data_IF_666051236385
#
_entry.id   IF_666051236385
#
_cell.length_a   1.000
_cell.length_b   1.000
_cell.length_c   1.000
_cell.angle_alpha   90.00
_cell.angle_beta   90.00
_cell.angle_gamma   90.00
#
_symmetry.space_group_name_H-M   'P 1'
#
loop_
_entity.id
_entity.type
_entity.pdbx_description
1 polymer ?
#
# COMPACT_ATOMS: atom_id res chain seq x y z
N UNK A 1 -31.70 -12.32 10.00
CA UNK A 1 -30.83 -11.47 8.73
C UNK A 1 -29.18 -11.14 9.81
N UNK A 2 -29.53 -10.72 11.04
CA UNK A 2 -27.95 -10.48 12.01
C UNK A 2 -27.02 -12.24 12.50
N UNK A 3 -28.02 -13.43 12.19
CA UNK A 3 -27.14 -14.71 12.27
C UNK A 3 -27.01 -15.02 11.07
N UNK A 4 -27.82 -14.76 9.53
CA UNK A 4 -27.24 -15.04 8.20
C UNK A 4 -26.07 -14.19 8.02
N UNK A 5 -25.89 -12.65 8.65
CA UNK A 5 -24.85 -11.91 8.35
C UNK A 5 -23.27 -12.95 9.09
N UNK A 6 -23.21 -13.47 9.49
CA UNK A 6 -22.65 -14.26 11.14
C UNK A 6 -22.08 -15.09 9.81
N UNK A 7 -23.06 -15.87 9.47
CA UNK A 7 -23.39 -17.15 9.13
C UNK A 7 -22.40 -17.09 7.40
N UNK A 8 -22.91 -16.32 6.58
CA UNK A 8 -22.17 -16.12 5.61
C UNK A 8 -20.76 -14.97 5.11
N UNK A 9 -20.68 -13.94 6.44
CA UNK A 9 -19.30 -13.34 6.89
C UNK A 9 -18.03 -14.78 7.04
N UNK A 10 -18.35 -15.60 7.62
CA UNK A 10 -17.38 -16.77 7.77
C UNK A 10 -17.09 -17.40 6.62
N UNK A 11 -17.87 -17.52 5.29
CA UNK A 11 -17.55 -18.11 3.97
C UNK A 11 -16.83 -17.52 2.77
N UNK A 12 -17.04 -15.74 3.26
CA UNK A 12 -16.84 -15.05 2.45
C UNK A 12 -15.27 -14.93 2.83
N UNK A 13 -14.97 -14.63 4.11
CA UNK A 13 -13.65 -14.35 4.73
C UNK A 13 -12.23 -14.97 4.21
N UNK A 14 -12.53 -16.14 3.11
CA UNK A 14 -11.58 -16.54 2.45
C UNK A 14 -11.04 -15.52 0.95
N UNK A 15 -12.36 -15.08 0.88
CA UNK A 15 -12.02 -14.21 -0.23
C UNK A 15 -11.64 -12.87 -0.27
N UNK A 16 -12.22 -12.22 1.11
CA UNK A 16 -11.25 -10.97 1.81
C UNK A 16 -9.56 -11.48 1.92
N UNK A 17 -9.22 -12.64 2.40
CA UNK A 17 -7.99 -12.93 2.66
C UNK A 17 -7.24 -12.99 1.19
N UNK A 18 -8.15 -13.72 0.53
CA UNK A 18 -7.23 -13.70 -1.18
C UNK A 18 -7.15 -12.25 -1.71
N UNK A 19 -7.86 -11.29 -1.31
CA UNK A 19 -7.90 -10.55 -2.42
C UNK A 19 -6.60 -9.11 -1.09
N UNK A 20 -6.68 -9.45 -0.11
CA UNK A 20 -5.56 -8.41 0.79
C UNK A 20 -4.52 -9.18 0.73
N UNK A 21 -4.03 -10.54 0.26
CA UNK A 21 -2.72 -10.84 -0.35
C UNK A 21 -2.25 -10.25 -1.91
N UNK A 22 -3.39 -9.66 -2.84
CA UNK A 22 -3.56 -9.22 -3.77
C UNK A 22 -3.09 -7.77 -4.08
N UNK A 23 -3.86 -6.96 -3.16
CA UNK A 23 -3.84 -5.46 -2.63
C UNK A 23 -3.03 -5.37 -1.81
N UNK A 24 -2.30 -3.95 -1.54
CA UNK A 24 -2.05 -3.40 -0.30
C UNK A 24 -2.42 -1.65 -0.55
N UNK A 25 -3.44 -1.63 0.68
CA UNK A 25 -4.36 -0.54 0.98
C UNK A 25 -3.60 0.36 2.57
N UNK A 26 -3.29 1.21 2.28
CA UNK A 26 -1.81 1.97 3.17
C UNK A 26 -2.91 2.37 4.07
N UNK A 27 -2.26 1.83 5.62
CA UNK A 27 -2.86 1.78 7.32
C UNK A 27 -4.04 0.76 7.06
N UNK A 28 -4.31 -0.11 6.30
CA UNK A 28 -5.55 -1.19 6.44
C UNK A 28 -4.45 -2.25 7.52
N UNK A 29 -5.56 -2.82 8.45
CA UNK A 29 -5.08 -4.10 9.23
C UNK A 29 -6.00 -4.68 8.97
N UNK A 30 -5.65 -6.24 9.05
CA UNK A 30 -6.88 -7.25 9.08
C UNK A 30 -7.97 -6.86 9.27
N UNK A 31 -8.41 -6.23 10.58
CA UNK A 31 -9.69 -5.98 11.25
C UNK A 31 -10.41 -4.72 10.35
N UNK A 32 -9.45 -3.78 9.49
CA UNK A 32 -10.33 -3.01 8.48
C UNK A 32 -10.41 -3.82 7.03
N UNK A 33 -10.10 -4.87 6.76
CA UNK A 33 -10.03 -5.65 5.36
C UNK A 33 -11.32 -6.47 6.07
N UNK A 34 -11.72 -7.06 6.84
CA UNK A 34 -12.65 -7.65 7.37
C UNK A 34 -14.32 -6.51 8.12
N UNK A 35 -14.16 -5.78 8.58
CA UNK A 35 -14.71 -4.45 8.59
C UNK A 35 -16.00 -4.07 7.61
N UNK A 36 -14.77 -3.68 6.26
CA UNK A 36 -15.36 -3.53 4.96
C UNK A 36 -15.75 -4.73 4.11
N UNK A 37 -15.59 -5.45 4.46
CA UNK A 37 -16.12 -6.91 4.23
C UNK A 37 -17.41 -7.10 4.40
N UNK A 38 -17.53 -6.76 5.91
CA UNK A 38 -18.85 -7.00 6.55
C UNK A 38 -19.92 -6.30 6.18
N UNK A 39 -19.34 -4.51 5.83
CA UNK A 39 -20.55 -3.48 5.35
C UNK A 39 -20.64 -3.98 3.82
N UNK A 40 -19.94 -4.33 3.20
CA UNK A 40 -20.14 -4.91 1.58
C UNK A 40 -21.08 -6.13 1.07
N UNK A 41 -20.64 -6.99 2.61
CA UNK A 41 -22.08 -8.03 2.87
C UNK A 41 -23.32 -7.88 2.96
N UNK A 42 -23.29 -6.96 4.21
CA UNK A 42 -24.32 -6.01 4.69
C UNK A 42 -25.25 -5.77 3.48
N UNK A 43 -24.71 -4.83 2.80
CA UNK A 43 -25.00 -3.91 1.82
C UNK A 43 -25.82 -4.49 0.96
N UNK A 44 -25.02 -6.12 0.36
CA UNK A 44 -25.57 -6.60 -0.76
C UNK A 44 -26.35 -7.90 0.15
N UNK A 45 -26.92 -7.95 0.62
CA UNK A 45 -27.81 -8.86 1.53
C UNK A 45 -29.36 -8.15 1.62
N UNK A 46 -28.94 -6.43 2.10
CA UNK A 46 -30.19 -5.63 1.66
C UNK A 46 -30.79 -5.83 0.74
N UNK A 47 -29.91 -5.23 -0.33
CA UNK A 47 -29.96 -5.42 -1.96
C UNK A 47 -30.61 -6.29 -2.42
N UNK A 48 -30.15 -7.45 -2.02
CA UNK A 48 -30.58 -8.94 -2.92
C UNK A 48 -30.69 -9.91 -1.60
N UNK A 49 -31.92 -9.77 -1.10
CA UNK A 49 -32.11 -11.06 0.15
C UNK A 49 -32.19 -12.16 -0.72
N UNK A 50 -32.03 -12.79 -1.60
CA UNK A 50 -31.97 -14.03 -2.53
C UNK A 50 -30.91 -14.63 -2.38
N UNK A 51 -29.35 -14.09 -1.95
CA UNK A 51 -28.23 -14.15 -1.89
C UNK A 51 -28.00 -15.21 -0.53
N UNK A 52 -28.86 -15.01 0.41
CA UNK A 52 -29.32 -15.40 1.72
C UNK A 52 -29.18 -17.34 1.23
N UNK A 53 -29.59 -17.44 0.72
CA UNK A 53 -29.77 -18.90 -0.16
C UNK A 53 -29.21 -19.49 -1.34
N UNK A 54 -28.57 -18.87 -1.82
CA UNK A 54 -27.91 -18.79 -3.27
C UNK A 54 -25.95 -18.58 -2.95
N UNK A 55 -25.38 -19.56 -2.07
CA UNK A 55 -23.86 -19.16 -1.86
C UNK A 55 -23.16 -18.85 -3.56
N UNK A 56 -23.18 -19.69 -4.34
CA UNK A 56 -22.72 -18.91 -5.42
C UNK A 56 -22.86 -17.76 -6.02
N UNK A 57 -23.64 -17.33 -6.18
CA UNK A 57 -24.20 -16.38 -7.02
C UNK A 57 -23.68 -15.26 -5.09
N UNK A 58 -23.80 -15.63 -4.52
CA UNK A 58 -23.50 -14.69 -3.34
C UNK A 58 -21.50 -14.40 -3.30
N UNK A 59 -21.06 -15.70 -4.10
CA UNK A 59 -19.70 -15.26 -3.86
C UNK A 59 -19.19 -14.37 -5.23
N UNK A 60 -19.81 -14.81 -6.21
CA UNK A 60 -19.48 -13.86 -7.84
C UNK A 60 -20.25 -12.42 -7.50
N UNK A 61 -21.11 -12.32 -6.67
CA UNK A 61 -21.71 -10.64 -5.95
C UNK A 61 -21.18 -10.12 -5.03
N UNK A 62 -20.34 -11.01 -4.09
CA UNK A 62 -19.29 -10.21 -3.12
C UNK A 62 -18.00 -9.86 -3.39
N UNK A 63 -17.61 -11.02 -4.45
CA UNK A 63 -16.07 -10.73 -5.23
C UNK A 63 -16.01 -9.74 -6.05
N UNK A 64 -17.01 -9.66 -6.62
CA UNK A 64 -16.82 -8.54 -8.24
C UNK A 64 -17.04 -7.20 -7.19
N UNK A 65 -18.27 -7.23 -6.23
CA UNK A 65 -18.58 -5.45 -5.21
C UNK A 65 -17.39 -5.14 -4.56
N UNK A 66 -16.89 -6.39 -3.73
CA UNK A 66 -15.44 -5.42 -2.57
C UNK A 66 -14.43 -5.35 -3.99
N UNK A 67 -14.43 -6.47 -5.16
CA UNK A 67 -13.25 -6.15 -5.74
C UNK A 67 -12.90 -4.71 -6.47
N UNK A 68 -14.19 -3.93 -6.79
CA UNK A 68 -14.41 -3.08 -7.36
C UNK A 68 -14.23 -1.82 -6.66
N UNK A 69 -14.53 -1.70 -5.18
CA UNK A 69 -14.40 -1.29 -4.06
C UNK A 69 -12.78 -0.59 -3.57
N UNK A 70 -12.24 -2.00 -3.73
CA UNK A 70 -10.80 -2.04 -3.10
C UNK A 70 -10.22 -1.22 -3.90
N UNK A 71 -10.78 -0.93 -5.90
CA UNK A 71 -10.04 -0.29 -6.71
C UNK A 71 -10.12 0.95 -6.63
N UNK A 72 -11.87 1.44 -6.00
CA UNK A 72 -12.30 2.73 -5.92
C UNK A 72 -11.48 3.57 -4.57
N UNK A 73 -11.01 2.60 -3.30
CA UNK A 73 -9.81 2.90 -2.59
C UNK A 73 -8.39 3.04 -2.71
N UNK A 74 -8.27 2.67 -3.54
CA UNK A 74 -6.89 2.64 -4.15
C UNK A 74 -6.40 4.18 -5.26
N UNK A 75 -7.51 4.26 -5.97
CA UNK A 75 -7.94 5.00 -6.93
C UNK A 75 -7.86 6.67 -5.95
N UNK A 76 -8.63 6.44 -5.02
CA UNK A 76 -8.88 7.33 -4.10
C UNK A 76 -8.04 7.96 -3.56
N UNK A 77 -7.02 7.27 -2.75
CA UNK A 77 -5.55 6.91 -2.12
C UNK A 77 -4.77 7.70 -3.08
N UNK A 78 -4.49 7.13 -4.49
CA UNK A 78 -3.69 8.32 -5.38
C UNK A 78 -3.81 9.20 -5.49
N UNK A 79 -5.06 9.72 -5.80
CA UNK A 79 -6.13 10.69 -6.06
C UNK A 79 -5.20 11.79 -4.79
N UNK A 80 -5.34 11.47 -3.82
CA UNK A 80 -4.99 12.00 -2.22
C UNK A 80 -3.64 12.01 -2.36
N UNK A 81 -2.69 11.29 -2.65
CA UNK A 81 -1.18 11.66 -2.95
C UNK A 81 -0.90 12.35 -3.71
N UNK A 82 -1.85 12.53 -4.93
CA UNK A 82 -1.65 13.73 -5.95
C UNK A 82 -1.86 14.44 -5.85
N UNK A 83 -2.85 14.66 -4.95
CA UNK A 83 -3.30 16.07 -4.22
C UNK A 83 -1.66 16.98 -3.20
N UNK A 84 -1.52 15.90 -2.28
CA UNK A 84 -0.27 15.78 -1.21
C UNK A 84 1.31 16.12 -2.17
N UNK A 85 1.38 15.52 -3.55
CA UNK A 85 2.23 15.69 -4.14
C UNK A 85 2.14 16.83 -4.68
N UNK A 86 1.19 17.63 -5.25
CA UNK A 86 0.86 18.91 -5.17
C UNK A 86 1.11 20.23 -4.37
N UNK A 87 0.83 20.05 -3.01
CA UNK A 87 0.61 20.79 -1.62
C UNK A 87 2.07 20.47 -1.09
N UNK A 88 3.10 20.96 -1.59
CA UNK A 88 4.53 20.96 -1.34
C UNK A 88 4.88 20.58 0.36
N UNK A 89 5.33 19.64 0.41
CA UNK A 89 6.01 19.08 2.07
C UNK A 89 5.78 20.01 2.67
N UNK A 90 5.08 20.20 3.77
CA UNK A 90 4.73 20.50 4.77
C UNK A 90 5.25 19.33 5.74
N UNK A 91 6.58 19.31 6.75
CA UNK A 91 6.50 18.54 7.87
C UNK A 91 5.30 18.02 8.28
N UNK A 92 5.04 16.92 8.22
CA UNK A 92 4.20 16.00 9.37
C UNK A 92 5.12 15.89 10.61
N UNK A 93 5.77 16.30 11.16
CA UNK A 93 6.78 16.05 12.17
C UNK A 93 5.95 15.70 13.32
N UNK A 94 5.00 14.79 13.37
CA UNK A 94 4.18 14.29 15.09
C UNK A 94 3.31 12.90 14.50
N UNK A 95 4.05 12.43 13.89
CA UNK A 95 2.95 10.76 13.76
C UNK A 95 4.39 9.66 13.58
N UNK A 96 5.29 9.37 13.91
CA UNK A 96 6.26 8.83 13.99
C UNK A 96 6.34 7.89 14.57
N UNK A 97 5.51 7.44 15.68
CA UNK A 97 5.71 6.71 16.63
C UNK A 97 5.09 5.63 17.16
N UNK A 98 4.20 4.95 15.87
CA UNK A 98 3.33 4.24 15.89
C UNK A 98 3.08 2.91 14.36
N UNK A 99 4.54 2.67 13.68
CA UNK A 99 4.56 2.08 12.81
C UNK A 99 5.64 0.77 13.54
N UNK A 100 4.76 -0.53 13.53
CA UNK A 100 5.91 -1.60 13.99
C UNK A 100 6.92 -1.93 13.31
N UNK A 101 8.21 -1.97 13.67
CA UNK A 101 9.31 -2.76 13.45
C UNK A 101 10.08 -3.40 12.21
N UNK A 102 9.30 -2.81 11.06
CA UNK A 102 9.90 -3.35 9.78
C UNK A 102 9.92 -2.10 8.33
N UNK A 103 10.11 -0.65 9.09
CA UNK A 103 10.33 -0.01 7.80
C UNK A 103 11.78 1.20 8.47
N UNK A 104 11.89 2.23 7.96
CA UNK A 104 12.86 3.04 8.33
C UNK A 104 11.93 3.69 9.81
N UNK A 105 12.57 3.54 10.82
CA UNK A 105 12.43 4.60 11.90
C UNK A 105 12.61 6.20 11.52
N UNK A 106 11.71 6.83 11.81
CA UNK A 106 11.82 8.58 11.66
C UNK A 106 13.28 8.93 11.61
N UNK A 107 14.19 8.75 12.37
CA UNK A 107 15.34 8.90 12.58
C UNK A 107 16.31 8.46 11.22
N UNK A 108 15.63 7.39 10.82
CA UNK A 108 16.70 6.42 9.32
C UNK A 108 16.01 7.33 8.58
N UNK A 109 14.97 7.46 8.37
CA UNK A 109 14.05 8.23 7.26
C UNK A 109 14.89 9.44 7.26
N UNK A 110 14.88 10.71 8.43
CA UNK A 110 15.48 11.52 8.14
C UNK A 110 17.05 11.37 7.95
N UNK A 111 17.74 10.72 7.87
CA UNK A 111 19.01 10.99 7.53
C UNK A 111 19.21 10.05 6.21
N UNK A 112 18.13 9.56 5.91
CA UNK A 112 18.11 8.87 4.32
C UNK A 112 17.71 9.88 3.34
N UNK A 113 16.62 10.46 4.02
CA UNK A 113 16.59 12.08 3.07
C UNK A 113 18.07 12.92 2.77
N UNK A 114 19.03 13.02 4.00
CA UNK A 114 19.89 13.65 3.53
C UNK A 114 20.91 13.29 2.93
N UNK A 115 21.11 11.87 2.99
CA UNK A 115 22.22 11.17 2.26
C UNK A 115 21.35 11.18 0.82
N UNK A 116 20.06 11.14 0.18
CA UNK A 116 19.56 10.96 -0.92
C UNK A 116 20.15 12.12 -1.77
N UNK A 117 19.36 13.89 -0.81
CA UNK A 117 19.82 14.76 -1.26
C UNK A 117 21.36 15.07 -1.41
N UNK A 118 22.94 14.55 -0.54
CA UNK A 118 24.24 14.60 -1.21
C UNK A 118 24.12 13.91 -1.80
N UNK A 119 23.86 12.55 -2.45
CA UNK A 119 23.80 12.23 -3.50
C UNK A 119 23.54 12.56 -4.61
N UNK A 120 22.01 13.61 -4.97
CA UNK A 120 21.39 14.50 -5.98
C UNK A 120 22.41 15.20 -6.27
N UNK A 121 22.89 15.75 -4.99
CA UNK A 121 24.43 17.11 -5.71
C UNK A 121 25.61 16.31 -6.26
N UNK A 122 26.24 15.07 -5.97
CA UNK A 122 27.55 14.45 -6.12
C UNK A 122 26.56 13.90 -7.54
N UNK A 123 25.80 13.78 -8.35
CA UNK A 123 25.53 12.69 -9.68
C UNK A 123 25.30 14.14 -10.65
N UNK A 124 25.67 13.53 -12.08
CA UNK A 124 26.18 14.51 -13.09
C UNK A 124 24.22 13.98 -13.59
N UNK A 125 23.66 14.92 -14.26
CA UNK A 125 22.51 15.54 -14.97
C UNK A 125 21.59 13.28 -15.32
N UNK A 126 22.71 13.09 -16.11
CA UNK A 126 23.00 11.62 -16.91
C UNK A 126 22.63 10.75 -15.71
N UNK A 127 23.50 10.50 -14.58
CA UNK A 127 23.51 9.83 -13.25
C UNK A 127 22.32 10.06 -12.58
N UNK A 128 21.72 11.05 -12.37
CA UNK A 128 20.60 11.91 -11.58
C UNK A 128 19.50 11.04 -12.67
N UNK A 129 19.24 11.15 -13.36
CA UNK A 129 18.34 10.66 -14.20
C UNK A 129 18.31 8.72 -13.94
N UNK A 130 19.19 8.27 -13.85
CA UNK A 130 19.65 7.00 -13.86
C UNK A 130 18.83 6.79 -11.98
N UNK A 131 19.52 7.28 -11.20
CA UNK A 131 19.01 7.85 -9.79
C UNK A 131 17.95 7.51 -9.63
N UNK A 132 17.04 8.78 -10.29
CA UNK A 132 15.70 8.51 -10.36
C UNK A 132 14.98 7.08 -10.85
N UNK A 133 15.11 6.24 -11.54
CA UNK A 133 15.19 5.68 -12.53
C UNK A 133 15.20 4.31 -11.67
N UNK A 134 16.28 4.17 -11.06
CA UNK A 134 16.28 3.25 -10.10
C UNK A 134 15.60 3.17 -8.89
N UNK A 135 15.42 4.06 -7.99
CA UNK A 135 14.27 4.65 -7.22
C UNK A 135 12.59 4.38 -7.83
N UNK A 136 12.58 4.45 -8.69
CA UNK A 136 11.10 3.94 -9.18
C UNK A 136 11.08 2.41 -9.83
N UNK A 137 12.45 1.43 -9.84
CA UNK A 137 12.49 0.31 -10.01
C UNK A 137 12.25 -0.05 -11.70
N UNK A 138 12.60 1.17 -12.51
CA UNK A 138 13.14 1.02 -13.66
C UNK A 138 14.08 0.31 -14.30
N UNK A 139 14.25 -0.09 -15.44
CA UNK A 139 15.60 -0.62 -15.96
C UNK A 139 16.00 0.74 -16.73
N UNK A 140 17.35 0.48 -16.74
CA UNK A 140 18.60 1.56 -17.41
C UNK A 140 19.65 0.76 -17.61
N UNK A 141 20.54 0.93 -18.71
CA UNK A 141 21.99 1.23 -18.50
C UNK A 141 22.56 1.11 -17.59
N UNK A 142 23.80 0.90 -17.45
CA UNK A 142 24.54 1.18 -16.29
C UNK A 142 24.50 1.48 -14.60
N UNK A 143 22.85 0.13 -14.67
CA UNK A 143 22.72 0.09 -13.48
C UNK A 143 23.70 -0.43 -11.96
N UNK A 144 24.57 -1.47 -12.84
CA UNK A 144 25.71 -1.82 -12.00
C UNK A 144 27.00 -1.01 -11.85
N UNK A 145 27.48 0.15 -12.52
CA UNK A 145 28.30 1.24 -11.81
C UNK A 145 27.32 1.88 -11.60
N UNK A 146 26.32 2.71 -11.75
CA UNK A 146 25.87 3.79 -10.97
C UNK A 146 25.48 3.17 -9.14
N UNK A 147 25.41 1.76 -9.05
CA UNK A 147 25.16 1.01 -7.57
C UNK A 147 26.45 0.87 -7.00
N UNK A 148 27.34 0.85 -7.89
CA UNK A 148 28.59 1.00 -7.41
C UNK A 148 28.93 2.28 -6.84
N UNK A 149 28.73 3.40 -7.59
CA UNK A 149 29.37 4.73 -7.16
C UNK A 149 28.46 4.99 -6.01
N UNK A 150 27.14 5.25 -6.15
CA UNK A 150 26.02 5.45 -5.17
C UNK A 150 26.23 4.41 -3.16
N UNK A 151 26.72 3.12 -3.57
CA UNK A 151 26.58 2.07 -2.52
C UNK A 151 27.22 2.56 -1.00
N UNK A 152 28.82 3.51 -1.86
CA UNK A 152 29.09 3.70 -0.01
C UNK A 152 28.21 4.84 0.65
N UNK A 153 27.56 5.65 -0.02
CA UNK A 153 26.39 6.27 0.84
C UNK A 153 25.28 5.80 1.44
N UNK A 154 25.58 4.17 1.21
CA UNK A 154 24.20 4.12 1.97
C UNK A 154 24.31 2.68 3.34
N UNK A 155 25.50 2.47 2.99
CA UNK A 155 26.29 1.73 3.85
C UNK A 155 25.50 1.50 5.31
N UNK A 156 25.22 2.63 6.11
CA UNK A 156 24.90 2.55 7.57
C UNK A 156 23.21 2.11 7.08
N UNK A 157 22.69 1.66 6.16
CA UNK A 157 21.40 1.07 5.89
C UNK A 157 21.77 -0.39 5.17
N UNK A 158 22.32 -1.03 4.88
CA UNK A 158 22.55 -2.27 4.70
C UNK A 158 23.10 -2.97 6.01
N UNK A 159 21.67 -3.70 6.30
CA UNK A 159 22.08 -4.12 7.73
C UNK A 159 22.87 -5.16 7.77
N UNK A 160 23.91 -5.13 8.88
CA UNK A 160 24.97 -5.58 9.58
C UNK A 160 23.96 -5.81 11.22
N UNK A 161 22.51 -6.67 11.31
CA UNK A 161 22.65 -7.20 12.34
C UNK A 161 20.78 -7.55 12.12
#
# INVERSE_FOLDING_TARGET
>A
MTDDLVRLFDKIKPIIMKLRRHYYIQLWELDDWLQEGRLILYRLLVTYPELIEDEEKLYRYFKTKFSSYLKDVLRQQESQKRRFHKMAYEEIGAVGHAIPAGGLGVDDYVAYQLIVKEVEEQLTESELLQFRALIRGERFEGRRALLRKIGPYFQDFTGEK
#
